data_IF_537379899462
#
_entry.id   IF_537379899462
#
_cell.length_a   1.000
_cell.length_b   1.000
_cell.length_c   1.000
_cell.angle_alpha   90.00
_cell.angle_beta   90.00
_cell.angle_gamma   90.00
#
_symmetry.space_group_name_H-M   'P 1'
#
loop_
_entity.id
_entity.type
_entity.pdbx_description
1 polymer ?
#
# COMPACT_ATOMS: atom_id res chain seq x y z
N UNK A 1 -7.00 -14.60 -14.81
CA UNK A 1 -7.57 -14.67 -13.13
C UNK A 1 -7.61 -13.03 -13.24
N UNK A 2 -8.27 -12.67 -12.30
CA UNK A 2 -8.47 -11.31 -11.65
C UNK A 2 -7.51 -10.20 -11.87
N UNK A 3 -6.35 -10.64 -11.36
CA UNK A 3 -5.36 -9.81 -11.19
C UNK A 3 -4.44 -9.84 -12.49
N UNK A 4 -4.89 -10.74 -13.56
CA UNK A 4 -4.58 -10.30 -15.16
C UNK A 4 -4.92 -10.07 -16.17
N UNK A 5 -6.61 -9.74 -15.44
CA UNK A 5 -7.49 -8.70 -15.73
C UNK A 5 -7.51 -7.09 -15.41
N UNK A 6 -6.82 -7.02 -14.59
CA UNK A 6 -6.53 -5.78 -14.04
C UNK A 6 -5.26 -5.48 -14.35
N UNK A 7 -4.20 -6.14 -14.47
CA UNK A 7 -2.99 -5.73 -14.89
C UNK A 7 -3.22 -5.53 -16.66
N UNK A 8 -3.78 -6.07 -17.16
CA UNK A 8 -4.53 -5.84 -18.61
C UNK A 8 -4.69 -4.18 -18.43
N UNK A 9 -6.21 -4.79 -18.04
CA UNK A 9 -6.71 -3.13 -18.28
C UNK A 9 -5.97 -1.73 -17.95
N UNK A 10 -5.17 -1.58 -16.36
CA UNK A 10 -3.72 -1.31 -16.26
C UNK A 10 -3.30 -0.41 -17.53
N UNK A 11 -2.55 -1.98 -18.24
CA UNK A 11 -1.74 -1.10 -19.57
C UNK A 11 -2.39 -0.56 -20.65
N UNK A 12 -4.18 -0.90 -20.72
CA UNK A 12 -4.62 -0.61 -22.06
C UNK A 12 -4.93 1.38 -21.62
N UNK A 13 -5.16 1.72 -20.13
CA UNK A 13 -5.28 2.92 -19.68
C UNK A 13 -4.06 3.80 -19.36
N UNK A 14 -2.78 2.89 -19.17
CA UNK A 14 -1.43 3.74 -19.26
C UNK A 14 -1.39 3.90 -20.53
N UNK A 15 -1.13 3.41 -21.67
CA UNK A 15 -1.43 3.91 -22.88
C UNK A 15 -1.94 5.31 -23.40
N UNK A 16 -3.11 5.33 -22.97
CA UNK A 16 -4.20 6.43 -22.95
C UNK A 16 -3.75 7.63 -22.14
N UNK A 17 -3.38 7.55 -21.12
CA UNK A 17 -2.45 8.66 -19.83
C UNK A 17 -1.29 9.17 -20.64
N UNK A 18 -0.20 8.15 -21.30
CA UNK A 18 0.53 8.38 -21.94
C UNK A 18 0.54 9.35 -23.03
N UNK A 19 0.12 9.37 -23.81
CA UNK A 19 -0.46 9.80 -25.14
C UNK A 19 -1.30 10.87 -25.04
N UNK A 20 -2.23 11.16 -23.53
CA UNK A 20 -2.77 12.94 -23.10
C UNK A 20 -1.61 13.39 -22.52
N UNK A 21 -0.86 12.72 -21.92
CA UNK A 21 0.14 13.63 -20.86
C UNK A 21 1.44 12.73 -21.17
N UNK A 22 2.14 13.22 -21.78
CA UNK A 22 3.53 12.51 -21.89
C UNK A 22 4.58 12.27 -20.75
N UNK A 23 5.08 11.63 -20.36
CA UNK A 23 5.94 11.46 -19.37
C UNK A 23 7.40 12.35 -19.06
N UNK A 24 7.48 13.30 -20.56
CA UNK A 24 8.31 14.44 -20.28
C UNK A 24 7.90 15.44 -19.69
N UNK A 25 5.97 15.99 -19.54
CA UNK A 25 5.44 17.30 -19.02
C UNK A 25 5.51 16.70 -17.76
N UNK A 26 5.13 15.39 -17.42
CA UNK A 26 4.84 14.82 -16.03
C UNK A 26 6.15 15.04 -15.13
N UNK A 27 7.23 14.42 -15.82
CA UNK A 27 8.34 14.75 -15.50
C UNK A 27 8.82 16.26 -15.14
N UNK A 28 8.77 17.43 -16.06
CA UNK A 28 8.90 19.19 -15.91
C UNK A 28 7.84 19.45 -14.44
N UNK A 29 6.35 18.83 -14.29
CA UNK A 29 5.83 19.18 -13.18
C UNK A 29 6.46 18.96 -12.10
N UNK A 30 7.47 18.03 -11.53
CA UNK A 30 8.54 17.89 -10.63
C UNK A 30 9.32 19.36 -9.81
N UNK A 31 9.25 20.59 -10.91
CA UNK A 31 10.15 21.90 -10.65
C UNK A 31 9.01 22.28 -9.97
N UNK A 32 7.91 22.62 -10.36
CA UNK A 32 7.05 23.02 -9.16
C UNK A 32 6.15 21.93 -8.11
N UNK A 33 6.16 20.95 -8.27
CA UNK A 33 6.12 19.75 -7.09
C UNK A 33 6.42 20.34 -5.44
N UNK A 34 5.32 21.17 -4.92
CA UNK A 34 5.74 21.10 -3.67
C UNK A 34 5.51 20.22 -2.74
N UNK A 35 5.98 18.67 -3.13
CA UNK A 35 5.82 18.23 -2.02
C UNK A 35 6.80 17.11 -2.49
N UNK A 36 7.71 16.98 -1.04
CA UNK A 36 8.74 16.30 -0.59
C UNK A 36 8.07 15.12 0.00
N UNK A 37 8.52 13.42 -0.24
CA UNK A 37 8.73 12.19 0.42
C UNK A 37 8.88 12.37 2.57
N UNK A 38 7.91 11.87 2.99
CA UNK A 38 8.20 11.67 3.94
C UNK A 38 8.98 10.70 4.82
N UNK A 39 9.42 10.46 5.60
CA UNK A 39 10.01 8.88 6.16
C UNK A 39 8.70 8.05 6.71
N UNK A 40 8.94 7.15 5.53
CA UNK A 40 8.06 5.75 5.57
C UNK A 40 9.10 4.99 6.03
N UNK A 41 10.47 4.76 6.33
CA UNK A 41 10.86 3.55 7.23
C UNK A 41 10.60 4.07 8.39
N UNK A 42 11.15 4.93 9.34
CA UNK A 42 10.18 6.20 10.34
C UNK A 42 9.49 5.68 10.62
N UNK A 43 8.19 5.85 9.69
CA UNK A 43 6.48 5.86 10.31
C UNK A 43 6.26 3.95 10.26
N UNK A 44 7.34 3.28 9.77
CA UNK A 44 6.45 1.77 9.65
C UNK A 44 7.33 0.80 10.94
N UNK A 45 8.60 1.27 10.99
CA UNK A 45 9.47 0.55 11.94
C UNK A 45 8.80 0.12 13.16
N UNK A 46 8.52 -0.88 13.74
CA UNK A 46 8.23 -1.12 15.05
C UNK A 46 9.30 -1.06 16.16
N UNK A 47 8.46 -0.71 17.07
CA UNK A 47 9.79 -0.59 18.59
C UNK A 47 8.98 -1.04 20.27
N UNK A 48 10.05 -1.17 21.07
CA UNK A 48 9.40 -1.43 21.97
C UNK A 48 8.12 -0.70 22.69
N UNK A 49 8.47 0.43 22.37
CA UNK A 49 7.34 1.27 23.13
C UNK A 49 6.11 1.46 21.98
N UNK A 50 6.26 1.13 20.77
CA UNK A 50 4.99 1.18 19.70
C UNK A 50 5.53 0.03 18.74
N UNK A 51 4.89 -1.33 19.19
CA UNK A 51 5.22 -2.05 18.54
C UNK A 51 4.06 -2.63 17.32
N UNK A 52 3.05 -1.72 17.69
CA UNK A 52 2.22 -2.15 16.47
C UNK A 52 1.98 -0.95 15.59
N UNK A 53 2.39 -0.95 14.49
CA UNK A 53 2.35 0.30 13.27
C UNK A 53 0.93 0.18 11.79
N UNK A 54 -0.17 0.78 12.22
CA UNK A 54 -0.75 1.04 11.42
C UNK A 54 -0.88 1.53 10.16
N UNK A 55 -1.14 0.98 9.19
CA UNK A 55 -1.33 2.23 7.37
C UNK A 55 -2.65 1.35 7.31
N UNK A 56 -3.92 2.40 7.53
CA UNK A 56 -5.30 2.84 7.60
C UNK A 56 -5.08 3.31 5.95
N UNK A 57 -6.09 2.08 5.73
CA UNK A 57 -6.40 2.22 3.96
C UNK A 57 -7.59 2.83 3.35
N UNK A 58 -7.95 4.16 2.64
CA UNK A 58 -9.01 4.27 2.18
C UNK A 58 -9.27 3.62 0.98
N UNK A 59 -10.27 2.96 1.16
CA UNK A 59 -11.04 1.89 -0.19
C UNK A 59 -12.60 2.21 -0.54
N UNK A 60 -13.06 2.72 -1.24
CA UNK A 60 -14.37 2.79 -1.55
C UNK A 60 -14.53 1.39 -2.01
N UNK A 61 -14.49 0.47 -2.56
CA UNK A 61 -14.72 -0.92 -3.46
C UNK A 61 -13.55 -1.63 -3.36
N UNK A 62 -14.00 -2.77 -3.68
CA UNK A 62 -13.23 -4.40 -4.24
C UNK A 62 -13.81 -5.29 -4.88
N UNK A 63 -12.96 -5.85 -5.61
CA UNK A 63 -13.39 -7.36 -6.41
C UNK A 63 -14.42 -8.50 -5.85
N UNK A 64 -13.84 -8.35 -4.65
CA UNK A 64 -14.35 -9.60 -3.65
C UNK A 64 -15.72 -8.65 -3.39
N UNK A 65 -15.87 -8.13 -2.86
CA UNK A 65 -17.29 -6.96 -2.23
C UNK A 65 -17.91 -6.16 -2.37
N UNK A 66 -17.38 -5.71 -3.43
CA UNK A 66 -18.22 -4.84 -4.29
C UNK A 66 -18.09 -3.26 -3.92
N UNK A 67 -19.13 -2.26 -3.68
CA UNK A 67 -18.87 -1.05 -2.78
C UNK A 67 -18.83 -1.43 -0.89
N UNK A 68 -17.95 -0.97 -0.51
CA UNK A 68 -17.90 -1.37 1.15
C UNK A 68 -17.72 -0.05 1.84
N UNK A 69 -18.04 1.52 1.47
CA UNK A 69 -18.94 2.51 1.89
C UNK A 69 -19.32 3.59 0.84
N UNK A 70 -20.79 3.34 0.99
CA UNK A 70 -21.28 4.17 -0.16
C UNK A 70 -20.82 5.72 0.27
N UNK A 71 -21.20 6.49 1.58
CA UNK A 71 -20.52 7.66 2.06
C UNK A 71 -19.32 7.66 1.81
N UNK A 72 -18.32 8.15 0.74
CA UNK A 72 -17.22 8.10 0.80
C UNK A 72 -16.78 9.81 0.63
N UNK A 73 -15.70 10.23 1.25
CA UNK A 73 -15.15 10.84 1.64
C UNK A 73 -13.62 11.06 1.71
N UNK A 74 -12.62 10.58 0.89
CA UNK A 74 -10.64 10.50 1.49
C UNK A 74 -10.92 11.59 2.08
N UNK A 75 -10.88 12.86 2.40
CA UNK A 75 -10.47 14.14 3.12
C UNK A 75 -10.58 13.41 4.60
N UNK A 76 -12.36 13.41 4.76
CA UNK A 76 -12.39 12.94 6.32
C UNK A 76 -12.51 11.74 7.08
N UNK A 77 -12.08 10.56 6.00
CA UNK A 77 -11.82 9.55 6.34
C UNK A 77 -9.91 9.83 7.12
N UNK A 78 -9.16 10.42 5.87
CA UNK A 78 -7.82 10.64 6.53
C UNK A 78 -7.75 11.09 7.40
N UNK A 79 -8.46 12.22 8.21
CA UNK A 79 -8.14 13.03 8.99
C UNK A 79 -8.88 11.95 10.66
N UNK A 80 -9.92 11.14 10.26
CA UNK A 80 -10.29 10.06 11.23
C UNK A 80 -8.70 9.31 11.93
N UNK A 81 -7.88 8.81 10.62
CA UNK A 81 -6.93 8.32 10.07
C UNK A 81 -5.60 9.13 11.52
N UNK A 82 -5.60 10.08 11.43
CA UNK A 82 -4.26 10.88 12.09
C UNK A 82 -4.02 10.87 13.26
N UNK A 83 -5.15 10.77 14.00
CA UNK A 83 -4.39 10.39 15.01
C UNK A 83 -3.89 8.90 15.70
N UNK A 84 -3.69 7.81 15.24
CA UNK A 84 -3.56 6.65 15.26
C UNK A 84 -3.19 5.74 14.26
N UNK A 85 -3.41 6.25 13.04
CA UNK A 85 -2.59 5.84 11.96
C UNK A 85 -0.97 6.03 11.86
N UNK A 86 -0.36 5.47 11.73
CA UNK A 86 1.20 5.57 11.06
C UNK A 86 1.55 6.10 9.82
N UNK A 87 0.48 5.73 8.89
CA UNK A 87 0.50 5.85 7.78
C UNK A 87 -0.59 5.86 6.96
N UNK A 88 -0.66 6.47 5.65
CA UNK A 88 -2.49 5.96 4.75
C UNK A 88 -2.18 5.32 3.76
N UNK A 89 -2.70 4.58 3.22
CA UNK A 89 -2.57 3.93 1.60
C UNK A 89 -4.24 4.27 1.44
N UNK A 90 -4.14 4.34 -0.17
CA UNK A 90 -5.38 5.44 -0.88
C UNK A 90 -5.13 4.20 -2.02
N UNK A 91 -6.23 3.86 -2.09
CA UNK A 91 -6.74 3.04 -3.40
C UNK A 91 -6.90 3.81 -4.56
N UNK A 92 -6.26 4.05 -5.47
CA UNK A 92 -6.09 4.71 -7.28
C UNK A 92 -6.60 3.94 -8.07
N UNK A 93 -6.66 2.68 -7.94
CA UNK A 93 -7.49 1.93 -9.23
C UNK A 93 -9.00 2.25 -9.35
N UNK A 94 -8.66 2.28 -10.75
CA UNK A 94 -10.80 3.02 -11.29
C UNK A 94 -11.77 2.11 -11.48
N UNK A 95 -11.31 0.98 -11.76
CA UNK A 95 -12.67 -0.16 -12.35
C UNK A 95 -13.15 -0.97 -11.13
N UNK A 96 -12.28 -1.32 -10.79
CA UNK A 96 -12.59 -2.59 -9.25
C UNK A 96 -12.60 -2.48 -8.31
N UNK A 97 -11.76 -0.46 -7.67
CA UNK A 97 -11.54 -0.32 -5.99
C UNK A 97 -12.31 0.86 -6.38
N UNK A 98 -13.20 1.24 -7.56
CA UNK A 98 -13.64 2.72 -7.69
C UNK A 98 -12.39 3.97 -7.14
N UNK A 99 -11.29 3.92 -7.07
CA UNK A 99 -10.23 4.80 -6.54
C UNK A 99 -9.90 5.71 -7.94
N UNK A 100 -9.44 6.99 -7.26
CA UNK A 100 -8.38 8.44 -8.21
C UNK A 100 -7.37 8.33 -7.44
N UNK A 101 -6.32 8.78 -8.30
CA UNK A 101 -5.23 9.79 -8.30
C UNK A 101 -5.77 10.47 -7.55
N UNK A 102 -6.18 11.18 -7.73
CA UNK A 102 -6.65 12.66 -7.41
C UNK A 102 -6.66 12.78 -5.60
N UNK A 103 -7.45 11.66 -5.22
CA UNK A 103 -7.33 11.47 -3.57
C UNK A 103 -6.10 11.67 -2.91
N UNK A 104 -5.02 11.30 -3.79
CA UNK A 104 -3.37 11.19 -2.78
C UNK A 104 -3.26 12.91 -2.39
N UNK A 105 -3.51 13.51 -3.83
CA UNK A 105 -3.31 15.16 -3.35
C UNK A 105 -4.05 15.98 -2.85
N UNK A 106 -5.61 15.19 -2.57
CA UNK A 106 -6.91 15.90 -1.82
C UNK A 106 -6.03 15.75 -0.49
N UNK A 107 -6.12 14.48 0.03
CA UNK A 107 -5.60 13.42 0.86
C UNK A 107 -3.98 14.84 1.93
N UNK A 108 -2.75 14.82 0.74
CA UNK A 108 -1.96 15.41 1.11
C UNK A 108 -2.13 16.30 1.28
N UNK A 109 -2.69 17.29 1.45
CA UNK A 109 -2.94 18.94 2.05
C UNK A 109 -3.62 18.70 3.45
N UNK A 110 -4.15 17.71 3.85
CA UNK A 110 -5.28 17.79 5.40
C UNK A 110 -4.34 16.50 6.18
N UNK A 111 -3.72 15.57 5.67
CA UNK A 111 -2.81 14.66 6.38
C UNK A 111 -1.42 14.86 6.48
N UNK A 112 -0.96 14.86 7.57
CA UNK A 112 0.75 14.54 7.99
C UNK A 112 1.39 13.54 7.78
N UNK A 113 0.59 11.84 7.48
CA UNK A 113 0.96 10.51 7.60
C UNK A 113 1.52 10.39 6.58
N UNK A 114 2.74 10.00 6.07
CA UNK A 114 2.84 8.90 4.86
C UNK A 114 1.89 8.51 3.70
N UNK A 115 1.93 8.66 2.57
CA UNK A 115 0.74 8.40 1.43
C UNK A 115 0.96 7.19 1.05
N UNK A 116 0.84 5.66 1.04
CA UNK A 116 0.99 4.97 0.25
C UNK A 116 0.28 4.88 -1.06
N UNK A 117 0.62 5.22 -2.65
CA UNK A 117 -0.24 4.66 -3.55
C UNK A 117 -0.36 3.53 -3.58
N UNK A 118 -1.45 3.08 -3.34
CA UNK A 118 -1.90 1.44 -3.65
C UNK A 118 -2.77 1.09 -4.92
N UNK A 119 -2.34 0.78 -5.85
CA UNK A 119 -2.14 0.32 -7.30
C UNK A 119 -1.58 -0.79 -7.66
N UNK A 120 -1.98 -1.07 -9.15
CA UNK A 120 -1.33 -2.15 -9.95
C UNK A 120 -0.19 -1.43 -10.69
N UNK A 121 1.29 -1.40 -9.83
CA UNK A 121 1.92 -0.29 -10.64
C UNK A 121 2.95 -1.43 -11.41
N UNK A 122 3.19 -1.35 -12.94
CA UNK A 122 3.92 -2.23 -14.10
C UNK A 122 4.67 -1.20 -15.05
N UNK A 123 5.15 0.34 -14.82
CA UNK A 123 5.52 1.43 -15.79
C UNK A 123 5.51 2.41 -14.47
N UNK A 124 7.43 2.60 -15.15
CA UNK A 124 8.19 3.58 -14.32
C UNK A 124 7.00 4.89 -14.57
N UNK A 125 6.34 5.21 -15.33
CA UNK A 125 5.71 6.30 -15.50
C UNK A 125 4.48 6.53 -14.56
N UNK A 126 3.84 5.52 -13.91
CA UNK A 126 3.35 5.44 -12.85
C UNK A 126 3.60 5.82 -11.48
N UNK A 127 4.92 5.30 -11.29
CA UNK A 127 6.02 6.01 -10.54
C UNK A 127 6.00 7.01 -10.18
N UNK A 128 6.34 8.08 -11.54
CA UNK A 128 6.48 9.25 -11.96
C UNK A 128 5.27 10.02 -11.19
N UNK A 129 4.16 9.54 -11.89
CA UNK A 129 3.23 10.01 -11.52
C UNK A 129 2.46 10.27 -9.97
N UNK A 130 3.00 8.56 -9.30
CA UNK A 130 2.68 9.11 -7.47
C UNK A 130 3.26 10.22 -7.25
N UNK A 131 4.47 10.57 -7.41
CA UNK A 131 5.46 11.27 -6.87
C UNK A 131 4.53 12.57 -7.01
N UNK A 132 4.60 13.36 -8.16
CA UNK A 132 3.91 14.30 -8.54
C UNK A 132 2.53 14.33 -7.51
N UNK A 133 1.99 13.20 -7.27
CA UNK A 133 0.40 13.83 -6.97
C UNK A 133 0.32 13.62 -5.25
N UNK A 134 1.94 13.26 -5.11
CA UNK A 134 2.33 13.56 -4.06
C UNK A 134 2.13 12.29 -2.72
N UNK A 135 2.62 11.35 -3.42
CA UNK A 135 2.41 10.09 -2.52
C UNK A 135 3.98 9.60 -2.29
N UNK A 136 4.41 8.75 -0.80
CA UNK A 136 5.91 9.01 -0.11
C UNK A 136 6.50 7.15 -0.37
N UNK A 137 5.52 6.59 -1.31
CA UNK A 137 5.55 5.13 -0.87
C UNK A 137 4.63 4.50 -2.36
N UNK A 138 5.22 3.73 -2.88
CA UNK A 138 4.33 2.83 -3.83
C UNK A 138 3.92 1.60 -3.26
N UNK A 139 3.47 0.73 -4.24
CA UNK A 139 3.03 -0.69 -4.24
C UNK A 139 3.79 -1.39 -5.60
N UNK A 140 4.08 -2.37 -5.34
CA UNK A 140 5.00 -3.37 -6.36
C UNK A 140 4.31 -4.85 -5.69
N UNK A 141 3.47 -5.29 -6.84
CA UNK A 141 3.08 -6.97 -6.76
C UNK A 141 3.86 -8.03 -7.28
N UNK A 142 4.98 -8.77 -6.85
CA UNK A 142 5.87 -9.28 -7.20
C UNK A 142 5.65 -10.25 -7.81
N UNK A 143 3.92 -11.36 -7.91
CA UNK A 143 3.44 -12.11 -8.60
C UNK A 143 2.91 -11.41 -10.08
N UNK A 144 2.72 -9.84 -10.20
CA UNK A 144 2.71 -9.45 -11.31
C UNK A 144 3.56 -9.10 -11.99
N UNK A 145 4.85 -9.00 -11.39
CA UNK A 145 5.85 -8.98 -12.30
C UNK A 145 7.36 -9.48 -12.11
N UNK A 146 8.34 -9.52 -13.23
CA UNK A 146 9.07 -10.68 -12.93
C UNK A 146 10.22 -10.17 -12.04
N UNK A 147 10.98 -10.89 -11.98
CA UNK A 147 12.42 -10.21 -11.26
C UNK A 147 12.80 -9.04 -11.90
N UNK A 148 13.15 -8.66 -12.72
CA UNK A 148 14.04 -7.89 -13.66
C UNK A 148 13.02 -6.55 -13.56
N UNK A 149 11.82 -7.16 -13.76
CA UNK A 149 10.95 -5.71 -13.68
C UNK A 149 10.65 -5.27 -12.54
N UNK A 150 10.75 -5.93 -11.69
CA UNK A 150 10.54 -5.48 -9.66
C UNK A 150 11.53 -5.05 -9.70
N UNK A 151 12.81 -5.29 -9.86
CA UNK A 151 14.27 -4.77 -9.41
C UNK A 151 14.39 -3.46 -9.75
N UNK A 152 13.59 -3.31 -11.34
CA UNK A 152 14.18 -2.19 -11.95
C UNK A 152 13.28 -1.03 -11.63
N UNK A 153 11.87 -1.67 -11.66
CA UNK A 153 10.78 -0.32 -10.78
C UNK A 153 11.17 0.25 -9.54
N UNK A 154 11.46 -0.79 -8.52
CA UNK A 154 12.10 -0.32 -7.29
C UNK A 154 13.25 0.63 -7.30
N UNK A 155 14.50 0.22 -8.10
CA UNK A 155 15.37 1.02 -8.46
C UNK A 155 15.12 2.59 -9.14
N UNK A 156 14.25 2.63 -10.11
CA UNK A 156 13.66 3.40 -10.34
C UNK A 156 12.63 4.53 -9.27
N UNK A 157 11.91 3.98 -8.21
CA UNK A 157 11.29 4.51 -7.12
C UNK A 157 12.33 5.42 -6.19
N UNK A 158 13.19 4.22 -5.85
CA UNK A 158 14.20 4.82 -4.97
C UNK A 158 15.23 6.22 -5.36
N UNK A 159 15.46 5.70 -6.97
CA UNK A 159 15.69 7.09 -7.35
C UNK A 159 15.26 8.43 -6.77
N UNK A 160 13.86 8.51 -7.59
CA UNK A 160 13.04 9.43 -7.24
C UNK A 160 12.70 9.84 -5.18
N UNK A 161 13.08 9.05 -5.00
CA UNK A 161 13.13 9.45 -3.19
C UNK A 161 11.97 9.26 -2.39
N UNK A 162 11.28 7.93 -3.47
CA UNK A 162 9.61 7.02 -3.19
C UNK A 162 10.26 5.45 -2.54
N UNK A 163 9.63 5.34 -1.04
CA UNK A 163 9.89 3.98 -1.11
C UNK A 163 8.85 3.28 -1.77
N UNK A 164 9.18 1.69 -1.35
CA UNK A 164 8.30 0.51 -2.17
C UNK A 164 7.94 -0.13 -0.93
N UNK A 165 6.70 -0.69 -0.89
CA UNK A 165 6.07 -1.62 -0.06
C UNK A 165 5.97 -2.93 -1.57
N UNK A 166 6.71 -4.34 -1.30
CA UNK A 166 6.73 -4.91 -1.85
C UNK A 166 5.68 -6.06 -1.87
N UNK A 167 4.50 -6.86 -2.25
CA UNK A 167 3.70 -7.21 -1.81
C UNK A 167 4.07 -8.64 -2.04
N UNK A 168 4.24 -9.87 -1.30
CA UNK A 168 4.40 -11.03 -1.64
C UNK A 168 3.05 -12.12 -0.97
N UNK A 169 3.10 -13.04 -1.51
CA UNK A 169 2.06 -14.28 -1.86
C UNK A 169 2.71 -15.60 -1.36
N UNK A 170 4.13 -15.90 -1.41
CA UNK A 170 4.65 -16.93 -1.52
C UNK A 170 6.05 -17.07 -1.31
N UNK A 171 6.63 -17.85 -1.29
CA UNK A 171 8.22 -17.70 -0.72
C UNK A 171 9.04 -17.79 -1.97
N UNK A 172 8.68 -17.80 -3.52
CA UNK A 172 9.27 -17.37 -4.42
C UNK A 172 9.14 -16.07 -4.66
N UNK A 173 7.56 -15.24 -4.17
CA UNK A 173 7.76 -13.51 -3.94
C UNK A 173 8.90 -13.02 -3.27
N UNK A 174 8.85 -13.21 -2.06
CA UNK A 174 9.70 -12.85 -0.69
C UNK A 174 11.08 -13.53 -1.25
N UNK A 175 11.62 -14.33 -2.37
CA UNK A 175 12.97 -14.39 -3.08
C UNK A 175 13.25 -12.93 -3.84
N UNK A 176 12.02 -12.78 -4.56
CA UNK A 176 12.52 -11.82 -5.75
C UNK A 176 12.47 -10.12 -4.73
N UNK A 177 11.43 -9.94 -3.76
CA UNK A 177 11.66 -9.28 -2.93
C UNK A 177 12.74 -8.47 -2.49
N UNK A 178 13.45 -9.72 -1.93
CA UNK A 178 14.60 -9.52 -1.43
C UNK A 178 16.01 -9.21 -2.24
N UNK A 179 15.61 -9.86 -3.50
CA UNK A 179 16.73 -9.94 -4.54
C UNK A 179 16.49 -8.47 -5.16
N UNK A 180 15.30 -7.72 -5.16
CA UNK A 180 14.88 -6.09 -5.56
C UNK A 180 15.69 -5.59 -4.97
N UNK A 181 15.86 -5.70 -3.65
CA UNK A 181 16.73 -4.66 -2.56
C UNK A 181 15.07 -4.54 -1.95
N UNK A 182 13.82 -4.96 -1.75
CA UNK A 182 13.73 -4.19 -1.07
C UNK A 182 13.20 -3.79 0.70
N UNK A 183 13.10 -3.13 0.94
CA UNK A 183 13.20 -2.53 2.14
C UNK A 183 12.00 -2.88 3.14
N UNK A 184 11.06 -2.66 2.57
CA UNK A 184 9.23 -3.14 3.07
C UNK A 184 8.70 -3.98 2.32
N UNK A 185 8.19 -5.40 3.12
CA UNK A 185 7.51 -6.63 2.18
C UNK A 185 6.62 -6.40 3.17
N UNK A 186 5.49 -6.21 2.04
CA UNK A 186 4.03 -6.91 2.37
C UNK A 186 4.01 -8.65 2.35
N UNK A 187 2.71 -9.23 3.69
CA UNK A 187 2.86 -10.61 3.09
C UNK A 187 0.94 -10.67 3.16
N UNK A 188 0.44 -10.59 2.09
CA UNK A 188 -0.94 -10.88 1.95
C UNK A 188 -1.38 -12.01 1.87
N UNK A 189 -2.29 -12.67 2.95
CA UNK A 189 -2.81 -13.55 3.38
C UNK A 189 -4.45 -13.78 2.30
N UNK A 190 -4.54 -12.86 1.53
CA UNK A 190 -4.94 -12.90 0.54
C UNK A 190 -4.66 -13.56 -0.74
N UNK A 191 -5.18 -14.13 -1.62
CA UNK A 191 -4.75 -14.66 -2.65
C UNK A 191 -5.51 -14.23 -3.43
N UNK A 192 -4.56 -13.66 -4.80
CA UNK A 192 -5.10 -12.03 -5.58
C UNK A 192 -5.67 -12.87 -7.07
N UNK A 193 -6.00 -14.09 -7.26
CA UNK A 193 -6.77 -15.39 -8.23
C UNK A 193 -7.69 -15.57 -7.16
N UNK A 194 -8.00 -16.32 -6.37
CA UNK A 194 -9.10 -16.34 -5.87
C UNK A 194 -9.63 -16.36 -4.79
N UNK A 195 -9.44 -15.27 -3.92
CA UNK A 195 -9.65 -14.54 -3.06
C UNK A 195 -9.72 -15.32 -1.70
N UNK A 196 -8.98 -16.39 -1.74
CA UNK A 196 -8.90 -16.98 -0.38
C UNK A 196 -8.13 -16.87 0.69
N UNK A 197 -8.24 -17.37 1.53
CA UNK A 197 -7.25 -16.81 2.57
C UNK A 197 -6.54 -17.43 3.64
N UNK A 198 -5.77 -17.42 3.70
CA UNK A 198 -4.23 -18.05 4.27
C UNK A 198 -3.80 -17.18 5.47
N UNK A 199 -4.29 -17.52 6.64
CA UNK A 199 -3.96 -16.63 7.72
C UNK A 199 -2.89 -16.90 8.62
N UNK A 200 -2.24 -18.19 8.06
CA UNK A 200 -0.89 -18.66 8.45
C UNK A 200 0.56 -18.43 7.48
N UNK A 201 0.44 -17.40 6.79
CA UNK A 201 1.34 -17.24 5.93
C UNK A 201 2.39 -16.27 6.50
N UNK A 202 2.12 -15.52 7.25
CA UNK A 202 3.25 -14.96 7.76
C UNK A 202 4.30 -15.33 9.01
N UNK A 203 3.27 -16.84 9.73
CA UNK A 203 4.00 -17.73 10.38
C UNK A 203 5.30 -17.98 9.07
N UNK A 204 4.49 -19.07 7.98
CA UNK A 204 5.64 -19.23 7.18
C UNK A 204 6.68 -18.66 6.58
N UNK A 205 6.01 -17.35 5.80
CA UNK A 205 7.21 -16.60 5.41
C UNK A 205 8.33 -15.50 6.19
N UNK A 206 7.68 -15.30 6.79
CA UNK A 206 9.09 -14.23 8.16
C UNK A 206 9.79 -15.08 8.74
N UNK A 207 10.26 -16.00 8.27
CA UNK A 207 11.33 -16.94 8.78
C UNK A 207 12.23 -16.63 7.62
N UNK A 208 11.86 -16.52 6.46
CA UNK A 208 12.65 -16.07 5.26
C UNK A 208 12.93 -15.42 5.10
N UNK A 209 12.85 -13.88 5.31
CA UNK A 209 13.69 -12.81 5.27
C UNK A 209 14.23 -12.34 5.76
N UNK A 210 15.59 -11.66 5.59
CA UNK A 210 16.53 -11.20 5.99
C UNK A 210 16.50 -10.43 7.28
N UNK A 211 17.00 -9.74 8.15
CA UNK A 211 16.84 -9.11 9.63
C UNK A 211 16.83 -7.62 9.00
N UNK A 212 16.27 -6.79 9.32
CA UNK A 212 16.25 -5.39 9.44
C UNK A 212 15.04 -4.64 8.02
N UNK A 213 14.30 -6.31 7.38
CA UNK A 213 13.20 -5.27 6.44
C UNK A 213 12.12 -4.95 7.97
N UNK A 214 11.41 -4.35 6.74
CA UNK A 214 9.97 -3.30 7.29
C UNK A 214 8.83 -4.49 7.05
N UNK A 215 8.77 -5.70 7.81
CA UNK A 215 7.52 -6.49 7.31
C UNK A 215 5.70 -6.55 7.64
N UNK A 216 4.95 -6.35 6.91
CA UNK A 216 3.72 -5.72 6.81
C UNK A 216 2.83 -6.75 6.52
N UNK A 217 1.88 -7.06 7.64
CA UNK A 217 1.05 -8.13 7.31
C UNK A 217 -0.85 -7.56 6.42
N UNK A 218 -0.93 -8.24 5.90
CA UNK A 218 -2.23 -7.55 4.72
C UNK A 218 -3.52 -8.76 4.57
N UNK A 219 -4.41 -8.09 4.66
CA UNK A 219 -6.26 -8.86 4.43
C UNK A 219 -6.18 -9.34 5.98
N UNK A 220 -7.42 -9.15 6.48
CA UNK A 220 -8.21 -10.34 7.39
C UNK A 220 -7.53 -9.67 8.81
N UNK A 221 -7.12 -8.57 9.11
CA UNK A 221 -7.39 -8.29 10.38
C UNK A 221 -7.71 -7.45 10.78
N UNK A 222 -8.64 -7.63 12.26
CA UNK A 222 -9.75 -7.10 12.36
C UNK A 222 -9.62 -6.80 13.81
N UNK A 223 -8.71 -7.61 14.31
CA UNK A 223 -8.73 -7.45 16.09
C UNK A 223 -7.33 -7.10 16.61
N UNK A 224 -7.31 -6.66 17.45
CA UNK A 224 -5.94 -6.40 18.37
C UNK A 224 -5.28 -7.60 18.58
N UNK A 225 -5.44 -8.45 18.86
CA UNK A 225 -5.09 -10.00 19.30
C UNK A 225 -4.14 -10.55 18.44
N UNK A 226 -4.89 -10.54 16.99
CA UNK A 226 -4.35 -10.97 15.94
C UNK A 226 -3.06 -10.33 15.79
N UNK A 227 -3.34 -8.63 15.76
CA UNK A 227 -1.85 -8.27 15.61
C UNK A 227 -0.82 -8.17 16.60
N UNK A 228 -1.01 -8.27 17.67
CA UNK A 228 -0.11 -9.00 19.07
C UNK A 228 0.51 -9.99 18.72
N UNK A 229 0.12 -11.22 17.90
CA UNK A 229 0.80 -12.46 17.55
C UNK A 229 1.37 -12.43 16.93
N UNK A 230 1.08 -11.70 15.87
CA UNK A 230 1.83 -11.26 14.35
C UNK A 230 3.31 -10.16 15.04
N UNK A 231 3.25 -9.40 15.58
CA UNK A 231 4.44 -8.74 16.01
C UNK A 231 5.19 -9.70 16.91
N UNK A 232 5.04 -10.61 17.35
CA UNK A 232 5.74 -11.59 18.45
C UNK A 232 6.79 -12.09 17.30
N UNK A 233 6.10 -12.55 16.25
CA UNK A 233 6.92 -13.39 14.95
C UNK A 233 7.65 -12.59 14.13
N UNK A 234 7.49 -10.87 14.60
CA UNK A 234 8.62 -9.79 13.60
C UNK A 234 7.63 -9.25 12.72
N UNK A 235 6.42 -9.11 12.82
CA UNK A 235 5.76 -8.30 11.75
C UNK A 235 5.82 -6.86 12.09
N UNK A 236 6.38 -5.82 11.71
CA UNK A 236 6.08 -4.33 12.22
C UNK A 236 4.92 -3.77 11.83
N UNK A 237 4.02 -3.81 10.84
CA UNK A 237 3.05 -3.18 10.69
C UNK A 237 1.91 -3.83 9.89
N UNK A 238 0.86 -3.47 9.78
CA UNK A 238 -0.32 -3.91 9.49
C UNK A 238 -1.19 -3.08 8.44
N UNK A 239 -1.47 -3.61 7.42
CA UNK A 239 -2.43 -2.69 6.80
C UNK A 239 -3.87 -3.36 6.14
N UNK A 240 -4.77 -2.37 7.15
CA UNK A 240 -6.37 -2.77 7.64
C UNK A 240 -7.07 -1.54 6.63
N UNK A 241 -7.87 -1.97 5.61
CA UNK A 241 -8.71 -1.06 4.81
C UNK A 241 -10.58 -1.65 5.40
N UNK A 242 -10.66 -2.92 5.05
CA UNK A 242 -12.31 -3.15 4.82
C UNK A 242 -12.99 -3.22 6.33
N UNK A 243 -12.20 -3.85 7.39
CA UNK A 243 -12.36 -3.47 8.75
C UNK A 243 -12.83 -1.69 9.09
N UNK A 244 -12.11 -1.22 8.82
CA UNK A 244 -12.27 0.50 8.88
C UNK A 244 -13.28 1.00 8.27
N UNK A 245 -13.69 0.86 6.68
CA UNK A 245 -14.22 1.68 5.97
C UNK A 245 -15.69 0.88 6.16
N UNK A 246 -15.82 -0.08 7.20
CA UNK A 246 -16.88 -0.69 7.92
C UNK A 246 -17.81 -0.15 8.62
N UNK A 247 -16.75 0.77 9.19
CA UNK A 247 -17.61 0.96 10.71
C UNK A 247 -18.13 2.69 10.79
N UNK A 248 -18.91 3.05 11.57
CA UNK A 248 -19.03 4.24 11.46
C UNK A 248 -18.40 5.22 12.36
N UNK A 249 -17.71 4.92 13.03
CA UNK A 249 -16.62 5.59 14.16
C UNK A 249 -14.90 4.77 13.84
N UNK A 250 -14.58 5.13 12.93
CA UNK A 250 -13.53 5.25 12.03
C UNK A 250 -12.28 5.43 13.35
N UNK A 251 -12.41 6.44 13.71
CA UNK A 251 -11.62 6.99 14.28
C UNK A 251 -11.29 5.66 15.91
N UNK A 252 -12.43 5.86 16.56
CA UNK A 252 -12.33 4.90 17.53
C UNK A 252 -11.67 3.26 17.41
N UNK A 253 -12.14 3.10 16.14
CA UNK A 253 -12.13 1.48 15.29
C UNK A 253 -10.22 1.48 15.27
N UNK A 254 -9.54 2.46 14.60
CA UNK A 254 -8.34 2.33 14.88
C UNK A 254 -7.55 2.52 15.67
N UNK A 255 -8.38 3.09 16.78
CA UNK A 255 -7.75 3.34 18.29
C UNK A 255 -7.86 1.71 18.96
N UNK A 256 -8.88 1.22 18.58
CA UNK A 256 -9.24 -0.14 19.43
C UNK A 256 -8.19 -1.48 18.84
N UNK A 257 -8.20 -1.24 17.23
CA UNK A 257 -7.35 -2.21 16.79
C UNK A 257 -5.71 -2.32 17.31
N UNK A 258 -5.45 -0.97 17.41
CA UNK A 258 -3.84 -0.60 17.43
C UNK A 258 -3.46 -0.59 19.06
N UNK A 259 -4.32 -0.49 20.40
CA UNK A 259 -4.15 -0.03 21.80
C UNK A 259 -5.11 -1.31 22.44
N UNK A 260 -5.95 -2.05 21.62
CA UNK A 260 -6.24 -3.04 22.17
C UNK A 260 -7.84 -2.78 23.40
N UNK A 261 -8.10 -1.46 23.43
CA UNK A 261 -9.45 -0.78 24.15
C UNK A 261 -10.43 -0.46 23.79
#
# INVERSE_FOLDING_TARGET
MILDEIIKKTKEDLEKRKADFPMEWLGRSLAYNPYVPRDVLKALRASENEPIKIIAEIKKASPSKGVIREDFEPIKIAQEYEQHANTVSILTEPHWFKGDIEYITQVRRYASRPILRKDFIVDKYQILEALVYGADFILLIAKALTQSELKELLEYAHHLGLEVLVETHDASDVKKAVFAGANIIGINHRNLDDFTMDMSLCEKLVPLLPNGKIIVAESGLYEHEQLRELSKIGVDAFLIGEHFMRQDDIKNAVKKIKEGE
#
